data_IF_496473315442
#
_entry.id   IF_496473315442
#
_cell.length_a   1.000
_cell.length_b   1.000
_cell.length_c   1.000
_cell.angle_alpha   90.00
_cell.angle_beta   90.00
_cell.angle_gamma   90.00
#
_symmetry.space_group_name_H-M   'P 1'
#
loop_
_entity.id
_entity.type
_entity.pdbx_description
1 polymer ?
#
# COMPACT_ATOMS: atom_id res chain seq x y z
N UNK A 1 16.64 -3.77 7.07
CA UNK A 1 16.23 -2.85 5.58
C UNK A 1 15.13 -2.59 5.23
N UNK A 2 14.91 -0.96 5.17
CA UNK A 2 13.95 -0.32 5.02
C UNK A 2 12.64 -0.59 3.85
N UNK A 3 11.34 -1.25 4.39
CA UNK A 3 10.79 -0.95 3.57
C UNK A 3 9.12 -0.66 4.26
N UNK A 4 8.75 0.13 3.42
CA UNK A 4 7.42 1.12 4.23
C UNK A 4 6.40 0.42 3.63
N UNK A 5 5.38 -0.39 3.76
CA UNK A 5 4.01 -0.55 2.91
C UNK A 5 2.74 -0.83 3.71
N UNK A 6 1.97 -0.10 4.43
CA UNK A 6 1.37 -0.29 4.88
C UNK A 6 -0.14 -0.55 4.41
N UNK A 7 -0.41 -1.10 3.46
CA UNK A 7 -1.70 -1.80 2.85
C UNK A 7 -1.15 -3.06 2.99
N UNK A 8 -0.29 -3.58 2.52
CA UNK A 8 0.92 -4.60 2.51
C UNK A 8 0.50 -5.55 4.04
N UNK A 9 1.10 -4.49 4.92
CA UNK A 9 1.20 -5.19 6.13
C UNK A 9 -0.03 -5.32 6.75
N UNK A 10 -1.13 -4.36 6.58
CA UNK A 10 -2.90 -4.48 6.93
C UNK A 10 -2.91 -5.92 6.48
N UNK A 11 -2.71 -6.26 5.19
CA UNK A 11 -3.63 -7.44 4.51
C UNK A 11 -2.99 -8.66 5.58
N UNK A 12 -1.54 -8.68 5.77
CA UNK A 12 -0.80 -9.69 6.60
C UNK A 12 -1.84 -9.78 7.90
N UNK A 13 -1.90 -8.82 8.53
CA UNK A 13 -2.54 -8.86 9.80
C UNK A 13 -4.03 -9.42 10.12
N UNK A 14 -4.85 -8.89 8.97
CA UNK A 14 -6.19 -9.44 8.32
C UNK A 14 -5.82 -11.15 8.40
N UNK A 15 -4.96 -11.35 7.37
CA UNK A 15 -4.40 -12.51 6.88
C UNK A 15 -4.44 -13.67 8.20
N UNK A 16 -3.57 -13.09 9.30
CA UNK A 16 -3.19 -13.81 10.26
C UNK A 16 -4.15 -13.68 11.49
N UNK A 17 -5.17 -12.74 10.91
CA UNK A 17 -6.55 -12.98 12.37
C UNK A 17 -5.80 -11.44 13.20
N UNK A 18 -4.68 -10.98 13.09
CA UNK A 18 -4.40 -9.84 14.26
C UNK A 18 -5.21 -8.53 13.75
N UNK A 19 -6.21 -8.40 13.16
CA UNK A 19 -7.42 -7.70 12.32
C UNK A 19 -8.38 -8.33 12.57
N UNK A 20 -9.52 -7.67 12.75
CA UNK A 20 -11.40 -7.81 11.76
C UNK A 20 -10.96 -8.29 10.35
N UNK A 21 -11.90 -9.38 10.28
CA UNK A 21 -12.26 -9.27 8.74
C UNK A 21 -13.58 -7.99 8.16
N UNK A 22 -13.81 -7.74 9.70
CA UNK A 22 -14.53 -6.36 8.86
C UNK A 22 -13.94 -5.50 8.29
N UNK A 23 -12.72 -4.93 8.80
CA UNK A 23 -11.95 -3.83 8.44
C UNK A 23 -11.52 -4.21 7.22
N UNK A 24 -11.69 -5.06 6.34
CA UNK A 24 -11.31 -5.18 4.92
C UNK A 24 -12.05 -4.27 4.15
N UNK A 25 -13.12 -3.77 4.22
CA UNK A 25 -14.26 -3.09 3.88
C UNK A 25 -13.65 -1.77 3.78
N UNK A 26 -13.14 -1.17 4.68
CA UNK A 26 -13.04 -0.11 4.98
C UNK A 26 -11.39 0.12 4.27
N UNK A 27 -10.42 -1.04 4.74
CA UNK A 27 -9.24 -1.54 4.03
C UNK A 27 -9.27 -1.30 2.55
N UNK A 28 -10.18 -1.82 1.70
CA UNK A 28 -10.21 -1.82 0.15
C UNK A 28 -10.77 -0.54 -0.31
N UNK A 29 -11.60 0.77 0.16
CA UNK A 29 -11.63 1.89 0.02
C UNK A 29 -10.43 2.32 -0.69
N UNK A 30 -10.42 3.00 -2.09
CA UNK A 30 -10.00 3.47 -3.11
C UNK A 30 -9.00 4.79 -2.53
N UNK A 31 -10.01 5.58 -2.06
CA UNK A 31 -9.48 6.79 -1.00
C UNK A 31 -8.73 6.47 0.51
N UNK A 32 -8.48 5.22 0.53
CA UNK A 32 -7.88 4.83 1.96
C UNK A 32 -6.72 4.44 1.42
N UNK A 33 -6.84 3.57 0.32
CA UNK A 33 -5.65 2.67 -0.60
C UNK A 33 -4.71 4.07 -1.20
N UNK A 34 -4.98 5.39 -1.73
CA UNK A 34 -3.95 6.07 -1.87
C UNK A 34 -3.97 6.52 -1.10
N UNK A 35 -4.54 7.21 0.18
CA UNK A 35 -4.36 7.85 1.20
C UNK A 35 -3.19 7.26 1.76
N UNK A 36 -3.63 5.61 1.87
CA UNK A 36 -2.01 5.06 2.71
C UNK A 36 -0.65 5.12 2.17
N UNK A 37 -0.64 5.00 0.85
CA UNK A 37 0.34 4.77 0.02
C UNK A 37 1.44 6.41 0.50
N UNK A 38 -0.07 7.65 0.08
CA UNK A 38 0.75 8.65 0.48
C UNK A 38 1.17 9.19 1.68
N UNK A 39 0.89 8.58 2.34
CA UNK A 39 1.62 8.53 4.04
C UNK A 39 2.81 7.81 3.79
N UNK A 40 2.76 6.20 3.06
CA UNK A 40 3.86 5.99 3.58
C UNK A 40 4.91 6.57 2.68
N UNK A 41 5.01 7.25 1.53
CA UNK A 41 5.79 8.08 0.83
C UNK A 41 6.19 9.31 1.62
N UNK A 42 5.47 10.12 2.51
CA UNK A 42 5.68 10.69 3.14
C UNK A 42 6.84 10.12 4.50
N UNK A 43 6.62 9.31 5.20
CA UNK A 43 7.11 8.87 5.72
C UNK A 43 8.59 8.21 5.58
N UNK A 44 8.76 7.63 4.71
CA UNK A 44 9.98 7.43 3.83
C UNK A 44 10.78 8.72 3.30
N UNK A 45 10.29 9.94 3.08
CA UNK A 45 11.00 10.78 2.97
C UNK A 45 11.55 11.43 4.59
N UNK A 46 10.58 11.39 5.53
CA UNK A 46 10.64 11.84 6.78
C UNK A 46 11.92 11.53 6.98
N UNK A 47 12.24 10.13 6.87
CA UNK A 47 12.91 9.20 7.40
C UNK A 47 14.58 9.54 6.92
N UNK A 48 14.08 9.97 5.33
CA UNK A 48 15.64 10.52 4.59
C UNK A 48 16.08 12.02 5.58
N UNK A 49 14.98 13.00 5.72
CA UNK A 49 15.20 14.09 5.92
C UNK A 49 15.61 14.53 7.28
N UNK A 50 15.46 13.31 7.92
CA UNK A 50 15.47 13.43 9.26
C UNK A 50 16.84 12.50 9.61
N UNK A 51 17.79 12.58 8.45
CA UNK A 51 19.05 11.15 8.38
C UNK A 51 18.66 9.80 9.39
N UNK A 52 17.24 9.16 9.31
CA UNK A 52 17.43 7.75 9.76
C UNK A 52 17.05 6.88 8.80
N UNK A 53 17.43 7.14 8.08
CA UNK A 53 17.80 6.45 6.47
C UNK A 53 18.22 7.11 5.67
N UNK A 54 19.53 5.97 5.32
CA UNK A 54 20.52 6.53 4.16
C UNK A 54 19.22 6.53 2.76
N UNK A 55 20.12 7.64 1.66
CA UNK A 55 19.67 7.75 0.26
C UNK A 55 19.34 6.62 -0.11
N UNK A 56 20.33 5.42 -0.17
CA UNK A 56 20.07 4.01 -1.03
C UNK A 56 19.45 3.64 -0.02
N UNK A 57 18.92 2.79 0.67
CA UNK A 57 17.55 2.24 1.54
C UNK A 57 16.48 3.12 1.35
N UNK A 58 16.10 4.14 0.98
CA UNK A 58 14.97 4.94 0.87
C UNK A 58 14.71 4.59 -0.84
N UNK A 59 15.58 5.04 -1.70
CA UNK A 59 15.28 5.08 -3.08
C UNK A 59 15.02 3.20 -3.41
N UNK A 60 15.47 2.18 -2.59
CA UNK A 60 15.01 1.09 -2.62
C UNK A 60 14.07 1.12 -2.35
N UNK A 61 13.10 1.21 -0.83
CA UNK A 61 11.88 1.64 -0.67
C UNK A 61 10.97 1.63 -1.81
N UNK A 62 11.48 3.10 -2.68
CA UNK A 62 10.19 3.47 -3.39
C UNK A 62 10.73 2.70 -4.36
N UNK A 63 11.32 1.76 -4.66
CA UNK A 63 11.67 1.07 -6.34
C UNK A 63 10.67 0.10 -5.94
N UNK A 64 10.62 -0.74 -4.73
CA UNK A 64 10.16 -1.71 -4.48
C UNK A 64 8.41 -1.19 -3.55
N UNK A 65 8.10 -0.26 -3.75
CA UNK A 65 6.46 0.13 -3.14
C UNK A 65 6.16 0.81 -4.75
N UNK A 66 6.97 0.84 -5.63
CA UNK A 66 6.44 1.29 -6.71
C UNK A 66 6.15 0.02 -7.68
N UNK A 67 6.97 -0.77 -7.92
CA UNK A 67 7.06 -2.20 -8.39
C UNK A 67 5.53 -2.87 -7.52
N UNK A 68 5.66 -2.84 -6.73
CA UNK A 68 4.07 -3.40 -5.42
C UNK A 68 2.98 -2.75 -6.13
N UNK A 69 2.81 -1.47 -6.35
CA UNK A 69 1.39 -1.04 -6.84
C UNK A 69 1.36 -1.23 -8.03
N UNK A 70 2.21 -1.50 -9.24
CA UNK A 70 1.84 -1.53 -10.43
C UNK A 70 2.08 -3.41 -10.60
N UNK A 71 2.48 -3.69 -9.93
CA UNK A 71 2.14 -5.37 -10.35
C UNK A 71 1.75 -6.41 -9.16
N UNK A 72 1.39 -5.67 -7.97
CA UNK A 72 0.61 -6.71 -6.93
C UNK A 72 0.06 -5.60 -6.16
N UNK A 73 -0.39 -4.77 -6.59
CA UNK A 73 -1.72 -4.03 -5.62
C UNK A 73 -3.11 -4.73 -5.74
N UNK A 74 -3.42 -4.78 -7.48
CA UNK A 74 -4.51 -5.03 -7.74
C UNK A 74 -4.97 -6.96 -7.30
N UNK A 75 -3.56 -7.28 -7.96
CA UNK A 75 -3.90 -9.09 -7.34
C UNK A 75 -4.15 -9.16 -5.71
N UNK A 76 -3.39 -8.27 -4.81
CA UNK A 76 -3.60 -8.76 -3.47
C UNK A 76 -5.31 -7.59 -3.01
N UNK A 77 -5.36 -6.58 -3.80
CA UNK A 77 -6.89 -6.26 -3.49
C UNK A 77 -7.87 -7.79 -3.98
N UNK A 78 -7.67 -7.89 -4.98
CA UNK A 78 -8.67 -9.37 -5.24
C UNK A 78 -8.79 -10.13 -4.17
N UNK A 79 -7.41 -10.68 -4.10
CA UNK A 79 -7.28 -11.84 -2.93
C UNK A 79 -7.62 -11.27 -1.70
N UNK A 80 -7.66 -10.45 -1.25
CA UNK A 80 -8.26 -10.13 -0.02
C UNK A 80 -10.07 -9.97 -0.22
N UNK A 81 -10.20 -9.54 -1.41
CA UNK A 81 -11.76 -9.35 -1.34
C UNK A 81 -12.37 -11.02 -1.37
N UNK A 82 -11.98 -11.90 -2.20
CA UNK A 82 -12.15 -13.30 -2.20
C UNK A 82 -11.59 -14.03 -1.08
N UNK A 83 -10.94 -13.43 0.10
CA UNK A 83 -10.69 -13.96 1.07
C UNK A 83 -11.73 -13.75 2.58
N UNK A 84 -12.31 -12.20 2.48
CA UNK A 84 -13.17 -11.81 3.03
C UNK A 84 -14.76 -12.44 2.68
N UNK A 85 -14.91 -12.51 1.27
CA UNK A 85 -15.75 -13.47 1.21
C UNK A 85 -16.23 -14.67 1.84
N UNK A 86 -15.11 -15.73 1.44
CA UNK A 86 -14.89 -16.67 1.56
C UNK A 86 -15.16 -16.79 3.74
N UNK A 87 -14.97 -15.71 4.54
CA UNK A 87 -15.66 -15.68 5.18
C UNK A 87 -16.96 -14.83 5.95
N UNK A 88 -17.87 -14.55 4.24
CA UNK A 88 -18.79 -14.17 4.92
C UNK A 88 -19.21 -12.95 5.17
N UNK A 89 -17.83 -12.11 4.41
CA UNK A 89 -18.10 -10.77 4.10
C UNK A 89 -18.10 -10.55 3.15
N UNK A 90 -19.20 -9.75 1.95
CA UNK A 90 -19.02 -9.60 0.83
C UNK A 90 -18.85 -8.15 0.41
N UNK A 91 -18.19 -8.04 -0.69
CA UNK A 91 -17.40 -6.82 -0.65
C UNK A 91 -17.58 -6.29 -2.26
N UNK A 92 -18.43 -5.72 -2.84
CA UNK A 92 -19.21 -4.74 -4.00
C UNK A 92 -17.66 -4.26 -4.45
N UNK A 93 -16.97 -3.99 -3.93
CA UNK A 93 -15.49 -2.62 -4.52
C UNK A 93 -14.94 -3.43 -5.99
N UNK A 94 -14.42 -2.51 -6.36
CA UNK A 94 -12.98 -2.81 -7.25
C UNK A 94 -12.59 -1.68 -6.96
N UNK A 95 -11.62 -2.07 -7.71
CA UNK A 95 -9.83 -1.19 -7.50
C UNK A 95 -9.67 -0.88 -9.08
N UNK A 96 -9.91 0.45 -9.39
CA UNK A 96 -9.67 0.85 -10.88
C UNK A 96 -8.40 1.18 -11.38
N UNK A 97 -8.29 0.91 -12.68
CA UNK A 97 -6.59 0.94 -12.93
C UNK A 97 -6.25 2.78 -12.84
N UNK A 98 -6.90 3.54 -12.99
CA UNK A 98 -6.72 5.03 -12.82
C UNK A 98 -5.99 4.94 -11.73
N UNK A 99 -6.76 4.74 -10.36
CA UNK A 99 -6.18 4.47 -8.85
C UNK A 99 -4.72 3.98 -8.71
N UNK A 100 -4.14 3.23 -9.10
CA UNK A 100 -3.21 2.10 -9.63
C UNK A 100 -2.46 3.28 -10.38
N UNK A 101 -2.56 3.71 -11.17
CA UNK A 101 -1.49 4.40 -11.96
C UNK A 101 -1.51 6.14 -11.58
N UNK A 102 -2.33 6.45 -10.47
CA UNK A 102 -2.33 7.35 -9.57
C UNK A 102 -1.35 7.69 -8.74
N UNK A 103 -1.47 6.46 -7.82
CA UNK A 103 -0.27 5.76 -6.67
C UNK A 103 1.12 6.05 -7.89
N UNK A 104 1.37 4.92 -8.33
CA UNK A 104 2.62 5.03 -9.21
C UNK A 104 3.19 6.48 -9.63
N UNK A 105 2.45 7.32 -9.96
CA UNK A 105 3.05 8.47 -10.60
C UNK A 105 3.13 9.57 -9.24
N UNK A 106 2.25 8.82 -8.35
CA UNK A 106 2.34 10.29 -7.13
C UNK A 106 4.02 9.32 -6.18
N UNK A 107 4.32 8.30 -6.29
CA UNK A 107 5.27 7.52 -6.21
C UNK A 107 6.07 8.23 -6.55
N UNK A 108 6.56 8.20 -7.99
CA UNK A 108 7.77 8.63 -8.69
C UNK A 108 7.82 10.06 -8.89
N UNK A 109 6.89 10.67 -8.47
CA UNK A 109 6.61 11.98 -8.24
C UNK A 109 8.02 12.83 -7.05
N UNK A 110 7.49 11.77 -5.54
CA UNK A 110 8.15 11.79 -4.30
C UNK A 110 9.69 11.63 -4.33
N UNK A 111 9.74 10.47 -4.97
CA UNK A 111 11.11 9.86 -5.29
C UNK A 111 11.82 10.71 -5.95
N UNK A 112 11.88 11.49 -6.79
CA UNK A 112 12.61 12.55 -7.43
C UNK A 112 13.35 13.27 -6.51
N UNK A 113 12.63 14.05 -5.11
CA UNK A 113 13.18 14.89 -4.15
C UNK A 113 14.39 14.21 -3.21
N UNK A 114 14.94 12.57 -3.27
CA UNK A 114 16.02 12.67 -3.13
C UNK A 114 17.03 12.32 -3.45
#
# INVERSE_FOLDING_TARGET
MLYINTFLDRIGEILRGERSIEDVNELLEQENILEMFKKDCEEIINLYRSGRAEREEVQRNFYLLKTYVVSQLSIHFERLKEFAESKGVKIERELEPETVNEIALYIDSIEKEI
#
